data_IF_481296774457
#
_entry.id   IF_481296774457
#
_cell.length_a   1.000
_cell.length_b   1.000
_cell.length_c   1.000
_cell.angle_alpha   90.00
_cell.angle_beta   90.00
_cell.angle_gamma   90.00
#
_symmetry.space_group_name_H-M   'P 1'
#
loop_
_entity.id
_entity.type
_entity.pdbx_description
1 polymer ?
#
# COMPACT_ATOMS: atom_id res chain seq x y z
N UNK A 1 14.75 7.36 -9.98
CA UNK A 1 13.87 7.70 -9.23
C UNK A 1 12.64 6.90 -8.74
N UNK A 2 12.94 6.84 -7.48
CA UNK A 2 11.20 6.27 -6.94
C UNK A 2 10.37 7.34 -7.36
N UNK A 3 9.15 6.64 -7.86
CA UNK A 3 8.20 7.30 -7.59
C UNK A 3 7.19 7.42 -6.73
N UNK A 4 6.61 8.69 -6.54
CA UNK A 4 5.56 9.05 -5.33
C UNK A 4 3.76 9.01 -5.48
N UNK A 5 3.11 8.07 -4.47
CA UNK A 5 2.07 7.22 -5.01
C UNK A 5 1.79 8.28 -4.09
N UNK A 6 0.22 9.08 -4.52
CA UNK A 6 -0.83 10.01 -3.53
C UNK A 6 -1.76 9.16 -2.51
N UNK A 7 -1.66 9.29 -1.53
CA UNK A 7 -2.27 8.59 -0.65
C UNK A 7 -3.61 8.86 -0.26
N UNK A 8 -4.10 10.13 -0.63
CA UNK A 8 -5.78 10.11 -0.79
C UNK A 8 -5.89 9.30 -2.01
N UNK A 9 -5.38 9.01 -3.26
CA UNK A 9 -5.60 8.52 -4.35
C UNK A 9 -5.75 6.87 -3.58
N UNK A 10 -4.62 6.32 -2.92
CA UNK A 10 -4.91 5.16 -2.30
C UNK A 10 -6.01 4.46 -1.39
N UNK A 11 -6.32 5.55 -0.85
CA UNK A 11 -7.71 5.52 0.39
C UNK A 11 -8.24 5.68 -0.47
N UNK A 12 -8.78 6.26 -1.81
CA UNK A 12 -10.39 5.74 -2.05
C UNK A 12 -10.19 5.08 -3.08
N UNK A 13 -9.10 4.60 -4.10
CA UNK A 13 -8.92 3.15 -4.50
C UNK A 13 -9.49 1.91 -3.34
N UNK A 14 -9.02 2.06 -2.20
CA UNK A 14 -9.33 1.38 -1.08
C UNK A 14 -11.06 1.18 -0.92
N UNK A 15 -11.28 2.21 -0.63
CA UNK A 15 -12.94 2.57 -0.39
C UNK A 15 -13.64 2.33 -1.41
N UNK A 16 -13.21 2.52 -2.35
CA UNK A 16 -14.28 2.00 -3.44
C UNK A 16 -14.59 0.59 -3.99
N UNK A 17 -13.44 -0.11 -3.47
CA UNK A 17 -13.56 -1.46 -4.32
C UNK A 17 -14.02 -2.31 -3.73
N UNK A 18 -15.49 -3.01 -3.84
CA UNK A 18 -16.08 -3.59 -3.20
C UNK A 18 -15.57 -5.15 -2.81
N UNK A 19 -15.35 -5.41 -1.63
CA UNK A 19 -14.78 -6.59 -0.83
C UNK A 19 -15.81 -8.08 -1.36
N UNK A 20 -16.19 -8.06 -2.60
CA UNK A 20 -16.91 -9.65 -2.42
C UNK A 20 -16.30 -10.40 -3.51
N UNK A 21 -15.40 -10.74 -3.77
CA UNK A 21 -14.35 -11.51 -4.41
C UNK A 21 -13.05 -11.45 -3.20
N UNK A 22 -12.60 -12.86 -3.20
CA UNK A 22 -11.41 -13.37 -2.71
C UNK A 22 -10.22 -12.02 -3.70
N UNK A 23 -10.13 -11.82 -4.64
CA UNK A 23 -9.48 -10.79 -5.33
C UNK A 23 -9.65 -9.86 -5.04
N UNK A 24 -10.59 -9.03 -4.80
CA UNK A 24 -10.74 -7.80 -4.60
C UNK A 24 -10.42 -7.13 -2.92
N UNK A 25 -11.05 -8.57 -2.13
CA UNK A 25 -10.48 -8.72 -0.68
C UNK A 25 -8.66 -8.47 -0.60
N UNK A 26 -8.10 -8.80 -1.45
CA UNK A 26 -6.50 -9.18 -1.29
C UNK A 26 -6.30 -7.76 -2.16
N UNK A 27 -6.45 -7.09 -3.19
CA UNK A 27 -6.40 -5.51 -3.27
C UNK A 27 -6.22 -5.29 -2.16
N UNK A 28 -7.51 -5.36 -1.20
CA UNK A 28 -7.91 -3.48 -0.29
C UNK A 28 -6.52 -4.60 0.40
N UNK A 29 -6.38 -5.65 0.95
CA UNK A 29 -5.30 -5.84 1.74
C UNK A 29 -3.91 -5.12 1.42
N UNK A 30 -3.70 -5.20 0.57
CA UNK A 30 -2.59 -4.58 -0.29
C UNK A 30 -2.53 -3.05 -0.26
N UNK A 31 -3.60 -2.64 -0.37
CA UNK A 31 -3.85 -1.42 -0.79
C UNK A 31 -3.74 -0.55 0.95
N UNK A 32 -3.95 -1.21 1.96
CA UNK A 32 -4.82 -1.33 3.16
C UNK A 32 -3.02 -1.11 4.20
N UNK A 33 -2.53 -2.42 3.93
CA UNK A 33 -1.05 -2.41 4.24
C UNK A 33 -0.14 -0.89 3.48
N UNK A 34 -0.06 -0.96 2.26
CA UNK A 34 0.44 0.59 1.37
C UNK A 34 0.12 1.84 1.88
N UNK A 35 -0.99 1.66 2.64
CA UNK A 35 -1.37 3.53 3.62
C UNK A 35 -0.77 2.93 4.35
N UNK A 36 -0.78 1.62 5.11
CA UNK A 36 -0.12 1.97 7.00
C UNK A 36 1.22 2.11 6.53
N UNK A 37 1.78 1.59 5.80
CA UNK A 37 3.37 1.87 5.67
C UNK A 37 4.06 3.29 5.78
N UNK A 38 3.03 4.16 4.96
CA UNK A 38 3.59 5.26 4.67
C UNK A 38 2.47 6.33 5.61
N UNK A 39 2.24 6.18 6.56
CA UNK A 39 0.95 7.09 7.32
C UNK A 39 1.54 6.87 8.62
N UNK A 40 1.30 5.21 9.49
CA UNK A 40 1.84 4.89 10.03
C UNK A 40 3.52 4.77 10.61
N UNK A 41 3.88 3.92 9.60
CA UNK A 41 5.16 3.02 9.53
C UNK A 41 6.47 4.15 9.20
N UNK A 42 6.31 4.92 8.11
CA UNK A 42 6.96 6.11 7.43
C UNK A 42 6.63 7.02 6.97
N UNK A 43 6.01 7.60 8.53
CA UNK A 43 4.86 9.10 8.13
C UNK A 43 6.39 10.25 7.55
N UNK A 44 5.86 10.21 6.20
CA UNK A 44 6.30 11.53 5.71
C UNK A 44 5.88 13.09 6.22
N UNK A 45 6.48 14.11 6.24
CA UNK A 45 6.26 15.17 6.88
C UNK A 45 4.93 15.75 6.30
N UNK A 46 4.37 15.46 5.26
CA UNK A 46 3.86 15.73 4.53
C UNK A 46 1.89 15.21 4.80
N UNK A 47 2.54 13.79 4.88
CA UNK A 47 1.39 12.94 4.40
C UNK A 47 0.42 12.87 3.50
N UNK A 48 1.25 13.09 2.07
CA UNK A 48 0.34 13.08 0.94
C UNK A 48 1.11 12.59 0.37
N UNK A 49 2.19 11.90 0.36
CA UNK A 49 2.47 10.52 -0.64
C UNK A 49 3.55 9.48 0.09
N UNK A 50 3.39 8.40 -0.12
CA UNK A 50 3.46 7.24 -0.27
C UNK A 50 4.94 6.99 -1.06
N UNK A 51 6.17 6.70 -0.74
CA UNK A 51 7.22 5.81 -1.36
C UNK A 51 7.08 4.84 -2.63
N UNK A 52 7.34 4.73 -3.48
CA UNK A 52 6.83 3.37 -4.43
C UNK A 52 7.52 2.39 -4.14
N UNK A 53 8.58 2.77 -3.43
CA UNK A 53 9.84 0.95 -2.92
C UNK A 53 8.91 0.47 -2.64
N UNK A 54 7.71 0.20 -1.85
CA UNK A 54 6.57 -0.67 -0.81
C UNK A 54 6.07 -1.06 -2.03
N UNK A 55 5.67 -0.83 -3.06
CA UNK A 55 4.89 -1.52 -4.24
C UNK A 55 5.21 -3.08 -4.43
N UNK A 56 6.60 -3.00 -5.07
CA UNK A 56 6.89 -4.78 -5.56
C UNK A 56 6.63 -5.23 -4.04
N UNK A 57 6.97 -4.89 -2.58
CA UNK A 57 6.61 -5.83 -1.66
C UNK A 57 5.11 -6.41 -1.76
N UNK A 58 3.94 -5.54 -2.20
CA UNK A 58 3.13 -5.94 -2.23
C UNK A 58 2.62 -6.71 -2.90
N UNK A 59 3.33 -6.98 -3.73
CA UNK A 59 2.95 -8.43 -5.10
C UNK A 59 2.94 -9.21 -5.08
N UNK A 60 3.53 -10.07 -3.69
CA UNK A 60 3.87 -11.28 -3.30
C UNK A 60 3.71 -11.73 -1.53
N UNK A 61 2.29 -11.78 -1.35
CA UNK A 61 2.22 -11.64 0.04
C UNK A 61 2.85 -13.30 0.76
N UNK A 62 2.86 -14.31 0.26
CA UNK A 62 3.32 -15.58 0.21
C UNK A 62 5.07 -15.34 0.83
N UNK A 63 5.44 -13.99 -0.19
CA UNK A 63 6.70 -14.08 0.12
C UNK A 63 7.18 -12.58 1.16
N UNK A 64 6.07 -11.74 1.05
CA UNK A 64 5.81 -10.90 2.30
C UNK A 64 6.81 -10.68 3.35
N UNK A 65 6.76 -11.83 4.60
CA UNK A 65 7.40 -12.00 5.25
C UNK A 65 8.97 -12.35 4.93
N UNK A 66 9.18 -12.53 4.17
CA UNK A 66 11.07 -12.74 3.44
C UNK A 66 11.54 -11.19 3.03
N UNK A 67 11.04 -10.29 2.77
CA UNK A 67 11.17 -9.45 2.16
C UNK A 67 12.11 -8.20 3.69
N UNK A 68 12.87 -7.75 2.94
CA UNK A 68 13.62 -6.26 4.11
C UNK A 68 12.78 -5.57 3.85
N UNK A 69 12.21 -4.49 4.50
CA UNK A 69 11.21 -3.59 4.48
C UNK A 69 12.01 -1.91 3.94
N UNK A 70 13.41 -2.12 4.64
CA UNK A 70 14.33 -1.27 4.80
C UNK A 70 15.08 -1.26 5.60
#
# INVERSE_FOLDING_TARGET
MLGKVNIAWVRRCRDIEPCDTQESVEWYVRAHIFYLLGTVVFPDKSITSLNSKFLPLLRDFYQILGYSWG
#
